data_IF_653759807270
#
_entry.id   IF_653759807270
#
_cell.length_a   1.000
_cell.length_b   1.000
_cell.length_c   1.000
_cell.angle_alpha   90.00
_cell.angle_beta   90.00
_cell.angle_gamma   90.00
#
_symmetry.space_group_name_H-M   'P 1'
#
loop_
_entity.id
_entity.type
_entity.pdbx_description
1 polymer ?
#
# COMPACT_ATOMS: atom_id res chain seq x y z
N UNK A 1 -3.32 13.09 2.78
CA UNK A 1 -1.86 12.54 2.50
C UNK A 1 -2.02 10.64 2.82
N UNK A 2 -1.28 9.58 1.23
CA UNK A 2 -1.16 8.40 1.74
C UNK A 2 0.14 8.57 0.95
N UNK A 3 0.76 7.84 2.08
CA UNK A 3 2.19 7.11 1.69
C UNK A 3 2.05 5.73 1.69
N UNK A 4 2.72 5.25 0.65
CA UNK A 4 2.90 3.32 0.25
C UNK A 4 4.16 3.45 -0.02
N UNK A 5 4.42 2.00 0.30
CA UNK A 5 5.93 1.22 0.20
C UNK A 5 5.35 0.08 -0.38
N UNK A 6 6.31 -0.96 -0.77
CA UNK A 6 6.24 -1.98 -1.05
C UNK A 6 8.06 -2.83 -1.20
N UNK A 7 7.77 -3.98 -0.43
CA UNK A 7 8.97 -4.90 -0.27
C UNK A 7 8.67 -6.50 -0.99
N UNK A 8 9.59 -6.13 -2.17
CA UNK A 8 9.38 -7.10 -3.23
C UNK A 8 10.77 -8.18 -2.89
N UNK A 9 10.65 -9.57 -2.58
CA UNK A 9 11.14 -10.72 -2.16
C UNK A 9 11.57 -11.31 -3.68
N UNK A 10 12.74 -11.24 -4.20
CA UNK A 10 12.78 -11.96 -5.75
C UNK A 10 12.69 -13.35 -5.91
N UNK A 11 13.34 -14.07 -4.80
CA UNK A 11 13.39 -15.26 -4.66
C UNK A 11 11.91 -16.15 -4.54
N UNK A 12 11.40 -15.80 -3.78
CA UNK A 12 9.90 -16.07 -3.46
C UNK A 12 8.76 -15.68 -4.58
N UNK A 13 9.33 -14.70 -5.31
CA UNK A 13 8.12 -13.71 -6.02
C UNK A 13 6.92 -13.09 -5.55
N UNK A 14 7.71 -12.97 -4.23
CA UNK A 14 6.35 -12.07 -3.34
C UNK A 14 6.99 -10.56 -3.05
N UNK A 15 5.59 -9.93 -2.31
CA UNK A 15 5.56 -8.66 -1.89
C UNK A 15 5.23 -8.92 -0.10
N UNK A 16 5.82 -8.11 0.50
CA UNK A 16 4.96 -6.89 1.45
C UNK A 16 4.20 -5.36 0.81
N UNK A 17 3.32 -5.51 1.10
CA UNK A 17 2.75 -3.97 0.58
C UNK A 17 2.05 -3.18 2.19
N UNK A 18 2.68 -1.91 2.00
CA UNK A 18 1.81 -1.45 2.95
C UNK A 18 1.88 0.12 2.79
N UNK A 19 0.92 0.66 3.73
CA UNK A 19 0.51 2.00 3.68
C UNK A 19 -0.39 2.50 4.60
N UNK A 20 0.14 4.29 4.64
CA UNK A 20 -0.40 4.73 5.70
C UNK A 20 -0.62 5.97 5.19
N UNK A 21 -1.87 6.76 5.91
CA UNK A 21 -2.97 7.66 5.85
C UNK A 21 -2.97 8.51 6.65
N UNK A 22 -2.70 9.97 6.15
CA UNK A 22 -2.75 10.85 7.41
C UNK A 22 -3.04 12.23 7.22
N UNK A 23 -3.71 12.68 7.81
CA UNK A 23 -4.41 14.09 7.79
C UNK A 23 -3.10 15.33 7.52
N UNK A 24 -4.10 16.26 7.21
CA UNK A 24 -3.05 18.15 6.96
C UNK A 24 -1.81 18.21 8.06
N UNK A 25 -2.11 17.83 9.25
CA UNK A 25 -1.08 17.65 10.44
C UNK A 25 0.21 16.49 10.71
N UNK A 26 -0.23 15.48 9.50
CA UNK A 26 0.72 14.24 9.47
C UNK A 26 0.28 13.38 10.64
N UNK A 27 -1.08 13.58 11.15
CA UNK A 27 -1.57 12.45 12.55
C UNK A 27 -1.95 11.59 11.58
N UNK A 28 -1.58 10.05 11.84
CA UNK A 28 -2.20 8.81 11.28
C UNK A 28 -3.60 8.86 11.03
N UNK A 29 -4.20 8.85 10.60
CA UNK A 29 -5.35 8.37 10.33
C UNK A 29 -6.02 6.76 10.08
N UNK A 30 -4.93 5.95 9.40
CA UNK A 30 -4.97 4.58 9.16
C UNK A 30 -4.23 4.48 8.73
N UNK A 31 -3.31 2.63 9.00
CA UNK A 31 -2.60 2.48 8.49
C UNK A 31 -2.34 0.79 8.17
N UNK A 32 -2.15 0.39 6.94
CA UNK A 32 -2.43 -0.91 6.41
C UNK A 32 -0.87 -1.63 5.75
N UNK A 33 -1.38 -3.11 5.97
CA UNK A 33 -0.38 -3.90 4.75
C UNK A 33 -0.76 -5.09 4.61
N UNK A 34 -0.41 -5.83 3.63
CA UNK A 34 -0.75 -6.48 2.84
C UNK A 34 0.28 -7.71 2.20
N UNK A 35 0.15 -9.16 2.46
CA UNK A 35 1.26 -10.18 1.87
C UNK A 35 1.06 -10.29 0.39
N UNK A 36 1.56 -10.16 -0.91
CA UNK A 36 1.08 -10.91 -1.87
C UNK A 36 1.89 -12.06 -2.66
N UNK A 37 1.48 -12.84 -3.43
CA UNK A 37 2.14 -14.12 -3.76
C UNK A 37 2.55 -13.87 -5.33
N UNK A 38 2.98 -14.24 -5.93
CA UNK A 38 3.28 -14.25 -7.63
C UNK A 38 3.37 -13.19 -8.12
N UNK A 39 4.83 -12.35 -7.68
CA UNK A 39 4.39 -10.83 -8.40
C UNK A 39 5.90 -10.84 -8.90
N UNK A 40 5.70 -10.75 -9.94
CA UNK A 40 6.72 -10.67 -11.07
C UNK A 40 8.33 -9.86 -11.00
N UNK A 41 7.87 -8.80 -10.63
CA UNK A 41 9.22 -7.67 -10.45
C UNK A 41 8.72 -6.64 -9.79
N UNK A 42 9.60 -5.67 -8.74
CA UNK A 42 9.26 -4.84 -8.25
C UNK A 42 8.42 -3.92 -8.35
N UNK A 43 8.81 -3.07 -9.69
CA UNK A 43 7.56 -2.09 -10.36
C UNK A 43 5.88 -2.86 -10.27
N UNK A 44 5.78 -4.18 -10.44
CA UNK A 44 4.57 -4.59 -9.91
C UNK A 44 4.29 -4.37 -8.67
N UNK A 45 5.44 -4.73 -7.54
CA UNK A 45 5.20 -4.96 -6.34
C UNK A 45 4.64 -3.09 -6.07
N UNK A 46 5.07 -1.93 -6.27
CA UNK A 46 4.64 -1.04 -6.12
C UNK A 46 3.08 -0.67 -6.59
N UNK A 47 2.96 -1.18 -7.82
CA UNK A 47 1.73 -0.88 -8.47
C UNK A 47 0.92 -1.44 -7.75
N UNK A 48 1.11 -2.28 -6.94
CA UNK A 48 0.26 -3.22 -6.01
C UNK A 48 0.06 -2.52 -4.59
N UNK A 49 1.37 -1.66 -3.73
CA UNK A 49 1.09 -1.30 -3.09
C UNK A 49 -0.28 -0.15 -2.74
N UNK A 50 0.11 0.72 -4.10
CA UNK A 50 -0.68 2.11 -4.50
C UNK A 50 -2.56 1.49 -4.73
N UNK A 51 -2.11 0.48 -5.50
CA UNK A 51 -3.83 -0.34 -5.88
C UNK A 51 -4.26 -0.58 -3.88
N UNK A 52 -3.78 -0.76 -3.35
CA UNK A 52 -4.09 -1.91 -2.14
C UNK A 52 -4.73 -0.59 -1.26
N UNK A 53 -3.38 0.64 -0.90
CA UNK A 53 -3.97 1.40 0.01
C UNK A 53 -5.29 2.30 -1.05
N UNK A 54 -5.73 3.15 -2.71
CA UNK A 54 -6.90 3.48 -2.61
C UNK A 54 -7.89 2.49 -2.17
N UNK A 55 -7.89 0.96 -2.56
CA UNK A 55 -8.91 0.31 -1.83
C UNK A 55 -9.04 0.40 -1.08
N UNK A 56 -8.22 0.39 0.30
CA UNK A 56 -8.71 0.82 1.73
C UNK A 56 -9.05 2.07 1.94
N UNK A 57 -8.78 3.37 1.60
CA UNK A 57 -9.05 4.43 1.12
C UNK A 57 -10.40 4.45 0.44
N UNK A 58 -11.23 3.53 0.03
CA UNK A 58 -12.13 3.51 -0.90
C UNK A 58 -13.05 2.82 0.31
N UNK A 59 -12.93 1.99 1.11
CA UNK A 59 -13.22 1.19 2.14
C UNK A 59 -13.71 2.30 3.48
N UNK A 60 -12.83 2.63 3.53
CA UNK A 60 -12.79 4.14 4.74
C UNK A 60 -13.86 5.14 4.13
N UNK A 61 -14.14 5.00 3.30
CA UNK A 61 -15.10 6.27 2.69
C UNK A 61 -13.97 7.62 2.78
N UNK A 62 -12.48 7.31 2.18
CA UNK A 62 -12.08 9.01 2.97
C UNK A 62 -12.02 8.87 1.20
N UNK A 63 -12.28 10.22 1.08
CA UNK A 63 -12.72 10.62 -0.51
C UNK A 63 -11.71 11.61 -0.66
N UNK A 64 -10.43 12.15 0.42
CA UNK A 64 -9.40 13.04 -0.61
C UNK A 64 -8.54 12.56 0.35
N UNK A 65 -7.45 11.89 0.14
CA UNK A 65 -6.22 11.15 0.11
C UNK A 65 -4.56 12.04 -0.54
#
# INVERSE_FOLDING_TARGET
>A
MCYTDAAWKSNLRAVGLAWIFTDHNITEISRGSCYQDNVSSPLLAEALSVRSALTQAASLNLNQI
#
